data_IF_831549263640
#
_entry.id   IF_831549263640
#
_cell.length_a   1.000
_cell.length_b   1.000
_cell.length_c   1.000
_cell.angle_alpha   90.00
_cell.angle_beta   90.00
_cell.angle_gamma   90.00
#
_symmetry.space_group_name_H-M   'P 1'
#
loop_
_entity.id
_entity.type
_entity.pdbx_description
1 polymer ?
#
# COMPACT_ATOMS: atom_id res chain seq x y z
N UNK A 1 16.81 12.73 -11.87
CA UNK A 1 16.11 10.94 -11.31
C UNK A 1 15.05 10.89 -12.65
N UNK A 2 15.38 9.58 -12.50
CA UNK A 2 14.30 9.03 -13.74
C UNK A 2 12.66 8.56 -13.00
N UNK A 3 11.73 9.18 -14.17
CA UNK A 3 10.28 9.09 -13.67
C UNK A 3 9.89 7.75 -14.10
N UNK A 4 9.12 6.70 -12.80
CA UNK A 4 8.51 5.77 -13.17
C UNK A 4 6.87 5.97 -14.15
N UNK A 5 6.38 6.69 -12.85
CA UNK A 5 5.05 7.24 -13.10
C UNK A 5 4.85 8.54 -13.61
N UNK A 6 4.36 9.09 -14.56
CA UNK A 6 3.84 10.34 -14.58
C UNK A 6 2.20 10.72 -14.96
N UNK A 7 1.35 11.00 -14.25
CA UNK A 7 0.46 12.09 -14.71
C UNK A 7 0.35 13.04 -15.05
N UNK A 8 -0.05 13.49 -15.87
CA UNK A 8 -0.48 15.16 -16.30
C UNK A 8 -2.24 15.46 -16.11
N UNK A 9 -2.85 15.91 -15.62
CA UNK A 9 -3.83 16.99 -15.26
C UNK A 9 -4.77 15.76 -15.73
N UNK A 10 -4.88 14.37 -15.34
CA UNK A 10 -5.67 13.06 -15.69
C UNK A 10 -7.40 13.36 -15.18
N UNK A 11 -7.99 13.45 -15.89
CA UNK A 11 -9.34 13.26 -15.70
C UNK A 11 -9.98 12.14 -16.57
N UNK A 12 -11.52 12.03 -15.66
CA UNK A 12 -12.41 10.77 -15.82
C UNK A 12 -13.19 11.24 -15.63
N UNK A 13 -14.27 10.82 -16.81
CA UNK A 13 -15.94 11.21 -16.56
C UNK A 13 -16.35 10.14 -17.02
N UNK A 14 -17.76 9.48 -16.19
CA UNK A 14 -18.04 8.44 -17.16
C UNK A 14 -19.43 8.72 -17.61
N UNK A 15 -20.24 7.90 -18.30
CA UNK A 15 -21.57 7.97 -19.08
C UNK A 15 -22.17 8.04 -17.89
N UNK A 16 -23.37 9.31 -17.87
CA UNK A 16 -23.92 9.59 -16.62
C UNK A 16 -23.44 10.75 -15.77
N UNK A 17 -22.41 11.39 -16.16
CA UNK A 17 -21.68 12.55 -15.67
C UNK A 17 -20.77 12.30 -14.23
N UNK A 18 -20.72 11.21 -14.08
CA UNK A 18 -19.97 10.79 -12.43
C UNK A 18 -18.93 11.39 -12.98
N UNK A 19 -17.88 12.43 -12.15
CA UNK A 19 -16.60 12.84 -12.88
C UNK A 19 -15.35 12.08 -11.34
N UNK A 20 -15.03 10.92 -11.81
CA UNK A 20 -13.84 10.38 -10.73
C UNK A 20 -12.68 10.36 -10.77
N UNK A 21 -12.16 11.56 -11.97
CA UNK A 21 -10.71 11.97 -11.81
C UNK A 21 -10.81 13.72 -12.09
N UNK A 22 -10.31 14.10 -11.38
CA UNK A 22 -10.62 15.54 -11.64
C UNK A 22 -9.35 16.58 -12.12
N UNK A 23 -8.47 15.92 -13.01
CA UNK A 23 -6.96 16.83 -12.62
C UNK A 23 -6.40 16.47 -12.15
N UNK A 24 -5.79 15.07 -12.04
CA UNK A 24 -4.19 14.47 -10.83
C UNK A 24 -3.18 15.01 -11.97
N UNK A 25 -2.10 15.30 -10.95
CA UNK A 25 -0.82 15.60 -11.62
C UNK A 25 -0.20 14.79 -10.17
N UNK A 26 0.51 13.61 -11.21
CA UNK A 26 1.57 12.63 -9.81
C UNK A 26 2.50 12.09 -10.29
N UNK A 27 3.85 12.26 -9.84
CA UNK A 27 4.91 11.75 -10.19
C UNK A 27 5.44 10.78 -9.05
N UNK A 28 5.95 9.43 -10.04
CA UNK A 28 6.31 8.64 -9.36
C UNK A 28 7.89 8.23 -9.24
N UNK A 29 9.21 8.37 -8.68
CA UNK A 29 10.38 8.01 -9.17
C UNK A 29 10.59 6.62 -9.18
N UNK A 30 11.49 6.72 -9.84
CA UNK A 30 11.90 5.13 -10.55
C UNK A 30 12.95 4.29 -9.25
N UNK A 31 12.15 3.61 -8.83
CA UNK A 31 12.98 2.74 -7.68
C UNK A 31 12.08 2.92 -5.99
N UNK A 32 10.97 3.97 -6.38
CA UNK A 32 10.27 4.06 -5.09
C UNK A 32 9.42 2.90 -4.60
N UNK A 33 9.19 2.94 -3.33
CA UNK A 33 7.96 1.77 -3.08
C UNK A 33 6.82 3.09 -2.18
N UNK A 34 5.69 3.06 -3.28
CA UNK A 34 4.50 4.60 -3.58
C UNK A 34 3.06 4.02 -3.24
N UNK A 35 2.68 4.97 -1.65
CA UNK A 35 1.29 4.15 -1.41
C UNK A 35 0.60 5.29 -1.93
N UNK A 36 -0.43 5.05 -2.62
CA UNK A 36 -2.01 5.34 -3.26
C UNK A 36 -2.82 5.35 -2.21
N UNK A 37 -3.54 6.02 -1.43
CA UNK A 37 -4.66 5.87 -0.37
C UNK A 37 -5.77 6.72 -0.97
N UNK A 38 -7.21 6.54 -0.30
CA UNK A 38 -7.89 7.11 -0.29
C UNK A 38 -9.03 6.71 0.10
N UNK A 39 -10.41 7.39 0.38
CA UNK A 39 -11.59 6.38 0.91
C UNK A 39 -12.32 5.52 -0.46
N UNK A 40 -13.09 4.81 -0.29
CA UNK A 40 -13.48 4.20 -1.14
C UNK A 40 -14.58 5.20 -2.11
N UNK A 41 -14.19 4.92 -3.50
CA UNK A 41 -14.81 5.68 -4.38
C UNK A 41 -14.11 7.11 -4.63
N UNK A 42 -12.96 6.92 -3.89
CA UNK A 42 -11.70 8.24 -4.19
C UNK A 42 -11.74 8.05 -5.77
N UNK A 43 -11.35 7.47 -6.18
CA UNK A 43 -10.47 7.44 -7.66
C UNK A 43 -9.57 6.97 -8.04
N UNK A 44 -8.88 6.06 -6.45
CA UNK A 44 -8.09 4.66 -6.52
C UNK A 44 -7.93 3.80 -7.76
N UNK A 45 -8.53 2.91 -7.93
CA UNK A 45 -9.14 1.64 -8.89
C UNK A 45 -9.61 2.40 -10.30
N UNK A 46 -10.03 3.80 -10.44
CA UNK A 46 -10.28 4.48 -12.07
C UNK A 46 -8.80 5.07 -12.28
N UNK A 47 -7.57 5.51 -11.48
CA UNK A 47 -6.60 5.98 -11.90
C UNK A 47 -5.50 4.55 -12.30
N UNK A 48 -5.50 3.58 -11.33
CA UNK A 48 -4.92 2.03 -11.68
C UNK A 48 -5.31 1.75 -12.92
N UNK A 49 -7.07 1.81 -13.28
CA UNK A 49 -7.53 0.71 -14.56
C UNK A 49 -7.35 1.65 -16.10
N UNK A 50 -6.79 2.94 -15.82
CA UNK A 50 -6.32 3.76 -16.71
C UNK A 50 -4.55 3.71 -16.77
N UNK A 51 -4.11 3.66 -15.89
CA UNK A 51 -2.37 3.39 -16.24
C UNK A 51 -2.14 2.08 -16.33
N UNK A 52 -3.33 0.94 -16.39
CA UNK A 52 -2.90 -0.15 -16.75
C UNK A 52 -3.66 -0.40 -18.36
N UNK A 53 -4.23 0.57 -18.73
CA UNK A 53 -5.35 0.84 -20.36
C UNK A 53 -6.34 -0.35 -19.83
N UNK A 54 -6.99 -0.13 -18.84
CA UNK A 54 -8.09 -1.16 -18.52
C UNK A 54 -9.13 -0.13 -18.86
N UNK A 55 -8.91 1.10 -18.50
CA UNK A 55 -10.14 2.41 -18.48
C UNK A 55 -9.31 3.52 -19.31
N UNK A 56 -10.39 3.87 -20.19
CA UNK A 56 -9.84 4.99 -21.20
C UNK A 56 -10.19 6.06 -20.19
N UNK A 57 -9.18 7.19 -20.18
CA UNK A 57 -9.44 8.84 -19.75
C UNK A 57 -9.83 9.42 -20.48
N UNK A 58 -10.87 10.24 -20.01
CA UNK A 58 -11.41 11.65 -20.61
C UNK A 58 -10.19 12.77 -21.49
N UNK A 59 -9.48 12.93 -20.23
CA UNK A 59 -8.41 14.12 -20.62
C UNK A 59 -7.12 13.84 -19.93
N UNK A 60 -6.26 14.84 -19.98
CA UNK A 60 -4.42 14.40 -19.92
C UNK A 60 -3.88 13.45 -20.10
N UNK A 61 -2.35 13.45 -19.03
CA UNK A 61 -1.20 12.08 -19.93
C UNK A 61 -1.10 11.24 -19.30
N UNK A 62 -0.54 10.32 -19.51
CA UNK A 62 -0.06 9.05 -18.53
C UNK A 62 1.45 8.37 -19.58
N UNK A 63 2.44 8.75 -18.50
CA UNK A 63 3.79 8.30 -19.04
C UNK A 63 4.15 7.01 -18.06
N UNK A 64 4.40 5.96 -18.84
CA UNK A 64 5.44 4.90 -17.67
C UNK A 64 6.64 4.64 -18.29
N UNK A 65 7.90 5.48 -17.39
CA UNK A 65 8.79 5.38 -17.53
C UNK A 65 9.51 6.10 -18.87
N UNK A 66 8.59 7.51 -19.29
CA UNK A 66 8.81 7.90 -20.61
C UNK A 66 7.92 7.86 -21.88
N UNK A 67 7.64 6.25 -21.49
CA UNK A 67 6.72 6.00 -22.66
C UNK A 67 5.52 6.13 -22.27
N UNK A 68 4.80 7.02 -23.62
CA UNK A 68 3.16 7.61 -23.41
C UNK A 68 2.32 6.23 -23.62
N UNK A 69 1.38 6.28 -22.93
CA UNK A 69 0.08 4.96 -23.23
C UNK A 69 -0.79 5.55 -24.23
N UNK A 70 -0.74 6.39 -24.53
CA UNK A 70 -1.57 6.54 -26.02
C UNK A 70 -0.35 6.46 -27.59
N UNK A 71 0.47 6.84 -27.52
CA UNK A 71 1.44 7.11 -28.55
C UNK A 71 2.49 5.76 -28.90
N UNK A 72 2.86 5.06 -27.27
CA UNK A 72 3.79 3.70 -27.02
C UNK A 72 3.38 3.04 -26.22
N UNK A 73 2.11 2.51 -26.39
CA UNK A 73 1.75 1.62 -25.50
C UNK A 73 2.18 0.74 -25.49
N UNK A 74 2.89 -0.43 -25.99
CA UNK A 74 3.35 -1.61 -26.02
C UNK A 74 4.52 -1.47 -25.47
N UNK A 75 5.89 -0.13 -25.74
CA UNK A 75 6.82 -0.25 -24.43
C UNK A 75 6.19 0.37 -23.24
N UNK A 76 5.17 1.42 -23.08
CA UNK A 76 4.33 1.76 -21.91
C UNK A 76 3.94 0.27 -21.28
N UNK A 77 3.55 -0.46 -21.60
CA UNK A 77 2.72 -2.03 -21.08
C UNK A 77 4.40 -3.29 -20.64
N UNK A 78 5.14 -3.11 -21.22
CA UNK A 78 6.31 -3.58 -20.89
C UNK A 78 6.75 -3.41 -19.87
N UNK A 79 7.16 -2.22 -19.78
CA UNK A 79 7.41 -1.94 -18.02
C UNK A 79 6.23 -1.64 -17.17
N UNK A 80 5.06 -2.19 -16.89
CA UNK A 80 4.43 -1.98 -15.88
C UNK A 80 3.68 -3.64 -16.19
N UNK A 81 4.11 -4.34 -14.81
CA UNK A 81 3.17 -5.16 -13.78
C UNK A 81 1.74 -4.87 -13.30
N UNK A 82 0.76 -5.67 -13.42
CA UNK A 82 -0.30 -5.09 -12.43
C UNK A 82 -0.85 -6.39 -11.75
N UNK A 83 -0.93 -6.71 -10.41
CA UNK A 83 -1.56 -7.29 -9.23
C UNK A 83 -3.19 -6.51 -8.99
N UNK A 84 -4.45 -7.08 -9.76
CA UNK A 84 -5.41 -6.23 -9.61
C UNK A 84 -6.03 -7.28 -7.94
N UNK A 85 -7.01 -6.50 -7.87
CA UNK A 85 -7.51 -6.91 -6.36
C UNK A 85 -8.20 -8.17 -6.59
N UNK A 86 -9.03 -8.25 -7.79
CA UNK A 86 -9.64 -9.51 -8.20
C UNK A 86 -8.87 -10.70 -8.72
N UNK A 87 -9.07 -11.94 -8.66
CA UNK A 87 -8.31 -12.67 -8.99
C UNK A 87 -9.17 -13.16 -10.79
N UNK A 88 -8.20 -12.83 -11.52
CA UNK A 88 -8.74 -12.96 -13.06
C UNK A 88 -7.69 -14.03 -14.14
N UNK A 89 -7.45 -15.27 -13.62
CA UNK A 89 -6.96 -15.98 -14.20
C UNK A 89 -7.24 -17.84 -14.22
N UNK A 90 -7.55 -18.36 -15.43
CA UNK A 90 -8.40 -19.26 -15.52
C UNK A 90 -8.02 -20.05 -14.73
N UNK A 91 -9.09 -21.01 -13.71
CA UNK A 91 -9.05 -21.61 -12.84
C UNK A 91 -8.80 -23.10 -12.65
N UNK A 92 -8.84 -23.56 -13.88
CA UNK A 92 -9.20 -24.95 -14.68
C UNK A 92 -7.15 -25.25 -14.77
N UNK A 93 -6.38 -24.38 -15.20
CA UNK A 93 -5.31 -24.10 -16.02
C UNK A 93 -4.27 -24.58 -14.27
N UNK A 94 -3.16 -24.99 -14.72
CA UNK A 94 -2.29 -25.31 -13.18
C UNK A 94 -1.43 -23.79 -13.50
N UNK A 95 -1.17 -23.90 -12.09
CA UNK A 95 -0.41 -22.83 -12.11
C UNK A 95 1.09 -22.24 -12.35
N UNK A 96 1.67 -23.40 -12.85
CA UNK A 96 2.95 -22.97 -13.95
C UNK A 96 2.65 -22.44 -15.12
N UNK A 97 1.47 -22.99 -16.07
CA UNK A 97 0.81 -22.92 -17.25
C UNK A 97 0.36 -21.23 -16.77
N UNK A 98 0.13 -20.91 -15.79
CA UNK A 98 -0.91 -19.39 -15.59
C UNK A 98 -0.08 -18.40 -16.03
N UNK A 99 1.70 -18.53 -15.56
CA UNK A 99 2.58 -17.96 -15.21
C UNK A 99 3.20 -17.82 -16.68
N UNK A 100 3.33 -19.02 -16.85
CA UNK A 100 3.89 -19.12 -18.68
C UNK A 100 3.13 -18.57 -19.52
N UNK A 101 1.83 -18.58 -19.85
CA UNK A 101 1.12 -18.01 -20.70
C UNK A 101 1.23 -16.60 -20.49
N UNK A 102 1.45 -15.56 -19.25
CA UNK A 102 1.69 -14.61 -19.09
C UNK A 102 2.50 -14.21 -19.86
N UNK A 103 3.81 -14.69 -19.27
CA UNK A 103 5.02 -14.78 -20.19
C UNK A 103 4.79 -14.16 -21.78
N UNK A 104 4.28 -15.03 -22.32
CA UNK A 104 3.82 -15.42 -23.64
C UNK A 104 3.58 -13.96 -24.25
N UNK A 105 2.57 -13.51 -23.55
CA UNK A 105 1.48 -12.34 -23.92
C UNK A 105 2.98 -11.06 -23.71
N UNK A 106 3.98 -11.30 -23.19
CA UNK A 106 4.67 -10.09 -23.41
C UNK A 106 5.84 -10.31 -24.26
N UNK A 107 5.74 -11.70 -24.98
CA UNK A 107 6.86 -11.98 -25.82
C UNK A 107 7.99 -12.73 -25.45
N UNK A 108 7.85 -13.09 -24.09
CA UNK A 108 9.16 -13.82 -23.42
C UNK A 108 9.07 -15.28 -23.87
N UNK A 109 10.18 -15.81 -24.56
CA UNK A 109 10.70 -17.19 -24.97
C UNK A 109 10.43 -18.11 -24.21
N UNK A 110 9.47 -19.51 -24.75
CA UNK A 110 9.34 -20.67 -23.77
C UNK A 110 10.11 -20.85 -22.46
N UNK A 111 11.72 -21.22 -22.96
CA UNK A 111 12.42 -21.64 -22.04
C UNK A 111 12.87 -20.72 -21.10
N UNK A 112 12.98 -19.61 -21.34
CA UNK A 112 13.10 -18.55 -20.58
C UNK A 112 12.04 -18.39 -19.67
N UNK A 113 10.36 -18.50 -19.87
CA UNK A 113 9.63 -18.48 -19.64
C UNK A 113 9.17 -18.88 -18.47
N UNK A 114 9.49 -20.79 -18.45
CA UNK A 114 9.31 -21.93 -17.56
C UNK A 114 10.56 -21.31 -16.61
N UNK A 115 12.19 -21.01 -17.11
CA UNK A 115 12.81 -20.52 -15.87
C UNK A 115 12.79 -19.55 -15.16
N UNK A 116 11.54 -18.28 -15.54
CA UNK A 116 11.38 -17.45 -14.70
C UNK A 116 10.29 -17.62 -14.06
N UNK A 117 9.23 -19.09 -14.34
CA UNK A 117 8.25 -19.21 -13.52
C UNK A 117 9.23 -20.17 -12.21
N UNK A 118 9.84 -21.03 -12.11
CA UNK A 118 10.54 -21.60 -11.35
C UNK A 118 11.32 -20.54 -10.42
N UNK A 119 11.64 -19.55 -10.75
CA UNK A 119 12.64 -18.59 -10.13
C UNK A 119 11.40 -17.92 -9.10
N UNK A 120 10.43 -17.11 -9.94
CA UNK A 120 9.35 -16.21 -8.81
C UNK A 120 8.30 -17.64 -8.14
N UNK A 121 7.93 -18.67 -8.77
CA UNK A 121 7.00 -19.96 -7.60
C UNK A 121 8.09 -20.13 -6.60
N UNK A 122 9.10 -20.47 -6.74
CA UNK A 122 9.87 -20.78 -5.50
C UNK A 122 10.00 -19.74 -4.43
N UNK A 123 10.35 -17.91 -4.95
CA UNK A 123 10.41 -16.65 -3.84
C UNK A 123 8.41 -16.58 -3.43
N UNK A 124 7.54 -17.06 -3.68
CA UNK A 124 6.54 -17.09 -3.66
C UNK A 124 6.39 -17.93 -3.40
N UNK A 125 6.68 -19.44 -2.68
CA UNK A 125 6.38 -20.37 -2.21
C UNK A 125 5.01 -21.43 -2.63
N UNK A 126 5.39 -21.33 -4.01
CA UNK A 126 4.46 -21.74 -4.79
C UNK A 126 4.64 -22.83 -6.15
N UNK A 127 6.21 -23.13 -5.66
CA UNK A 127 6.91 -24.24 -6.95
C UNK A 127 6.14 -25.60 -6.35
N UNK A 128 6.38 -26.27 -5.58
CA UNK A 128 5.58 -27.31 -5.07
C UNK A 128 4.12 -28.01 -5.71
N UNK A 129 3.06 -26.31 -5.82
CA UNK A 129 1.73 -26.48 -6.44
C UNK A 129 2.01 -26.30 -7.80
N UNK A 130 3.25 -25.91 -8.42
CA UNK A 130 3.20 -25.66 -9.48
C UNK A 130 2.19 -26.39 -10.61
N UNK A 131 2.29 -28.01 -10.73
CA UNK A 131 1.33 -28.70 -11.42
C UNK A 131 -0.22 -28.93 -11.19
N UNK A 132 -0.58 -28.30 -10.12
CA UNK A 132 -1.97 -28.31 -9.61
C UNK A 132 -3.40 -27.02 -10.43
N UNK A 133 -3.89 -27.44 -10.14
CA UNK A 133 -5.06 -26.07 -10.92
C UNK A 133 -5.50 -25.64 -10.17
N UNK A 134 -4.62 -23.95 -10.29
CA UNK A 134 -5.46 -22.93 -9.96
C UNK A 134 -6.42 -22.51 -8.61
N UNK A 135 -7.76 -23.53 -9.16
CA UNK A 135 -8.73 -23.68 -8.06
C UNK A 135 -8.74 -24.18 -6.98
N UNK A 136 -7.41 -24.96 -6.71
CA UNK A 136 -7.44 -25.89 -5.37
C UNK A 136 -6.50 -25.26 -4.75
N UNK A 137 -6.07 -23.68 -4.95
CA UNK A 137 -5.66 -22.95 -4.48
C UNK A 137 -6.19 -22.23 -2.89
N UNK A 138 -5.58 -21.98 -2.07
CA UNK A 138 -6.10 -21.14 -1.17
C UNK A 138 -6.34 -20.06 -1.21
N UNK A 139 -6.86 -18.72 -0.75
CA UNK A 139 -7.16 -17.19 -1.23
C UNK A 139 -5.43 -17.04 -1.45
N UNK A 140 -4.97 -17.28 -0.20
CA UNK A 140 -3.59 -16.34 -0.14
C UNK A 140 -2.67 -16.87 -0.87
N UNK A 141 -2.93 -18.38 -1.53
CA UNK A 141 -1.74 -18.62 -2.63
C UNK A 141 -2.19 -18.79 -3.74
N UNK A 142 -3.24 -18.36 -4.13
CA UNK A 142 -3.89 -17.24 -5.12
C UNK A 142 -2.82 -16.26 -5.27
N UNK A 143 -3.54 -15.16 -4.15
CA UNK A 143 -2.81 -13.94 -4.40
C UNK A 143 -1.39 -13.68 -4.48
N UNK A 144 -0.48 -14.88 -4.24
CA UNK A 144 1.01 -15.31 -4.42
C UNK A 144 0.87 -15.41 -5.61
N UNK A 145 0.27 -16.16 -6.19
CA UNK A 145 0.22 -16.41 -7.88
C UNK A 145 -0.33 -15.25 -8.84
N UNK A 146 -0.71 -14.67 -8.29
CA UNK A 146 -1.35 -13.13 -9.22
C UNK A 146 0.19 -12.35 -8.85
N UNK A 147 0.69 -12.41 -7.68
CA UNK A 147 1.93 -11.28 -8.11
C UNK A 147 2.63 -12.02 -8.65
N UNK A 148 3.49 -13.41 -8.64
CA UNK A 148 4.05 -14.35 -9.86
C UNK A 148 3.67 -14.07 -11.33
N UNK A 149 2.80 -14.34 -11.43
CA UNK A 149 2.15 -13.55 -12.78
C UNK A 149 2.65 -12.29 -13.03
N UNK A 150 2.18 -11.25 -12.72
CA UNK A 150 2.58 -9.79 -12.87
C UNK A 150 3.89 -9.92 -13.31
N UNK A 151 5.04 -10.51 -12.52
CA UNK A 151 6.99 -10.36 -12.63
C UNK A 151 7.22 -11.18 -13.74
N UNK A 152 6.79 -12.23 -14.38
CA UNK A 152 7.01 -12.93 -15.39
C UNK A 152 7.59 -11.99 -17.04
N UNK A 153 7.08 -10.92 -17.27
CA UNK A 153 7.93 -10.19 -17.91
C UNK A 153 9.19 -9.27 -17.56
N UNK A 154 9.36 -9.63 -16.03
CA UNK A 154 10.43 -8.58 -15.52
C UNK A 154 9.88 -7.10 -15.31
N UNK A 155 8.94 -6.41 -15.05
CA UNK A 155 8.22 -5.06 -14.96
C UNK A 155 9.35 -4.25 -14.29
N UNK A 156 9.82 -2.98 -14.70
CA UNK A 156 10.11 -1.82 -13.95
C UNK A 156 9.49 -1.53 -12.91
N UNK A 157 7.85 -0.82 -13.16
CA UNK A 157 6.56 -1.08 -12.21
C UNK A 157 6.20 -1.85 -12.09
N UNK A 158 5.56 -1.85 -10.87
CA UNK A 158 4.77 -3.03 -10.07
C UNK A 158 3.73 -2.29 -9.79
N UNK A 159 2.46 -2.57 -10.22
CA UNK A 159 0.87 -1.76 -9.36
C UNK A 159 0.49 -2.75 -8.56
N UNK A 160 0.08 -3.08 -6.91
CA UNK A 160 -0.43 -3.74 -6.62
C UNK A 160 -1.69 -2.94 -5.68
N UNK A 161 -2.89 -3.30 -6.63
CA UNK A 161 -3.91 -3.01 -6.09
C UNK A 161 -4.81 -4.16 -5.16
N UNK A 162 -4.82 -3.55 -3.57
CA UNK A 162 -4.81 -3.72 -2.56
C UNK A 162 -4.32 -5.60 -2.21
N UNK A 163 -3.08 -5.73 -2.29
CA UNK A 163 -2.44 -7.25 -2.36
C UNK A 163 -2.47 -8.03 -1.56
N UNK A 164 -2.90 -7.19 0.00
CA UNK A 164 -3.01 -8.56 1.39
C UNK A 164 -4.66 -8.74 1.68
N UNK A 165 -5.45 -7.95 1.05
CA UNK A 165 -6.65 -8.02 1.28
C UNK A 165 -7.28 -9.65 1.74
N UNK A 166 -7.84 -9.88 2.61
CA UNK A 166 -8.12 -11.27 3.24
C UNK A 166 -7.33 -12.19 3.24
N UNK A 167 -5.88 -11.44 3.57
CA UNK A 167 -4.72 -12.32 3.97
C UNK A 167 -4.39 -12.80 5.72
N UNK A 168 -4.09 -13.91 6.01
CA UNK A 168 -3.80 -13.62 7.45
C UNK A 168 -2.54 -13.01 7.80
N UNK A 169 -2.46 -12.95 8.84
CA UNK A 169 -0.51 -12.25 9.31
C UNK A 169 0.60 -12.93 9.20
N UNK A 170 0.77 -13.83 8.89
CA UNK A 170 1.80 -14.57 8.67
C UNK A 170 2.12 -14.38 6.96
N UNK A 171 1.22 -14.66 6.50
CA UNK A 171 1.45 -14.61 4.93
C UNK A 171 1.31 -13.19 4.12
N UNK A 172 0.66 -12.07 5.23
CA UNK A 172 1.03 -10.69 4.93
C UNK A 172 2.28 -10.40 5.07
N UNK A 173 3.37 -10.54 6.05
CA UNK A 173 4.12 -10.55 6.75
C UNK A 173 5.38 -10.66 5.56
N UNK A 174 5.30 -12.12 5.25
CA UNK A 174 5.68 -12.92 4.06
C UNK A 174 6.07 -12.18 2.49
N UNK A 175 4.71 -11.68 2.14
CA UNK A 175 4.20 -10.89 0.80
C UNK A 175 5.45 -9.25 1.46
N UNK A 176 4.87 -9.00 1.97
CA UNK A 176 5.74 -7.69 2.98
C UNK A 176 7.34 -7.99 2.28
N UNK A 177 8.06 -8.86 3.00
CA UNK A 177 9.43 -8.86 2.85
C UNK A 177 9.66 -9.35 1.26
N UNK A 178 8.88 -10.38 0.48
CA UNK A 178 9.03 -10.27 -0.67
C UNK A 178 9.19 -8.90 -1.54
N UNK A 179 8.00 -8.16 -1.25
CA UNK A 179 7.65 -6.53 -1.94
C UNK A 179 9.02 -5.82 -1.77
N UNK A 180 9.50 -5.81 -0.65
CA UNK A 180 10.52 -5.07 0.03
C UNK A 180 11.52 -5.39 -1.14
N UNK A 181 12.39 -6.86 -0.71
CA UNK A 181 13.36 -7.33 -1.54
C UNK A 181 13.53 -6.69 -3.28
N UNK A 182 11.99 -7.21 -3.63
CA UNK A 182 12.08 -6.62 -5.06
C UNK A 182 12.44 -5.06 -4.89
N UNK A 183 11.87 -4.50 -4.44
CA UNK A 183 11.97 -3.14 -4.51
C UNK A 183 13.62 -2.91 -4.01
N UNK A 184 13.93 -3.02 -2.62
CA UNK A 184 15.64 -2.89 -2.92
C UNK A 184 16.32 -3.53 -4.43
N UNK A 185 15.88 -4.03 -4.72
CA UNK A 185 16.69 -4.04 -6.46
C UNK A 185 16.32 -3.62 -7.25
N UNK A 186 15.23 -2.79 -7.18
CA UNK A 186 15.00 -1.27 -7.96
C UNK A 186 14.14 -1.24 -8.57
N UNK A 187 13.04 -2.57 -8.26
CA UNK A 187 11.52 -2.41 -8.95
C UNK A 187 10.66 -1.42 -8.28
N UNK A 188 10.44 -0.28 -8.93
CA UNK A 188 9.41 1.11 -8.49
C UNK A 188 7.77 0.17 -7.88
N UNK A 189 7.59 0.42 -7.03
CA UNK A 189 6.15 -0.37 -6.79
C UNK A 189 5.02 0.20 -6.32
N UNK A 190 3.86 0.92 -6.70
CA UNK A 190 2.87 1.75 -6.36
C UNK A 190 1.79 0.50 -5.74
N UNK A 191 1.58 0.62 -4.34
CA UNK A 191 0.68 -0.11 -3.78
C UNK A 191 -0.60 1.12 -3.38
N UNK A 192 -1.57 -0.03 -2.96
CA UNK A 192 -3.22 0.74 -2.60
C UNK A 192 -3.64 -0.36 -2.06
N UNK A 193 -4.02 0.21 -0.75
CA UNK A 193 -4.31 -0.29 0.46
C UNK A 193 -5.07 0.51 1.89
N UNK A 194 -6.06 -0.75 2.31
CA UNK A 194 -7.11 0.25 3.17
C UNK A 194 -5.97 -0.19 4.28
N UNK A 195 -5.37 -1.36 4.76
CA UNK A 195 -4.28 -1.40 5.80
C UNK A 195 -3.44 -0.79 5.82
N UNK A 196 -3.71 0.95 6.73
CA UNK A 196 -2.72 1.62 6.79
C UNK A 196 -1.26 1.19 7.41
N UNK A 197 -1.18 0.51 8.16
CA UNK A 197 0.11 -0.17 8.90
C UNK A 197 0.93 -0.97 7.29
N UNK A 198 0.50 -1.41 6.17
CA UNK A 198 0.76 -1.83 5.32
C UNK A 198 1.68 -0.93 4.91
N UNK A 199 1.06 0.25 4.40
CA UNK A 199 1.71 1.76 3.95
C UNK A 199 2.76 2.34 4.71
N UNK A 200 2.29 2.31 6.15
CA UNK A 200 3.32 3.08 6.53
C UNK A 200 4.52 2.45 6.88
N UNK A 201 4.76 0.64 6.67
CA UNK A 201 5.61 -0.18 6.78
C UNK A 201 6.43 -0.03 5.75
N UNK A 202 5.85 -0.26 4.41
CA UNK A 202 6.36 -0.56 2.84
C UNK A 202 6.69 1.11 2.23
N UNK A 203 5.74 1.93 2.35
CA UNK A 203 6.51 2.82 1.41
C UNK A 203 6.50 3.85 2.02
N UNK A 204 7.62 4.68 0.84
CA UNK A 204 8.62 5.84 1.02
C UNK A 204 7.83 7.40 1.12
N UNK A 205 6.98 7.21 0.13
CA UNK A 205 6.13 8.34 -0.62
C UNK A 205 4.76 7.73 -0.39
N UNK A 206 3.38 9.17 -0.72
CA UNK A 206 2.40 8.78 -0.14
C UNK A 206 1.69 9.47 -0.97
N UNK A 207 0.55 9.68 -1.69
CA UNK A 207 -0.65 10.41 -2.58
C UNK A 207 -1.82 9.94 -1.60
N UNK A 208 -2.35 10.46 -1.60
CA UNK A 208 -3.88 11.03 -1.23
C UNK A 208 -5.06 11.14 -2.14
N UNK A 209 -5.52 10.19 -2.49
CA UNK A 209 -6.89 10.41 -3.44
C UNK A 209 -8.34 11.04 -2.38
N UNK A 210 -8.89 11.95 -3.03
CA UNK A 210 -10.40 12.37 -2.47
C UNK A 210 -11.14 13.21 -2.89
N UNK A 211 -12.47 12.15 -3.30
CA UNK A 211 -13.27 13.26 -4.48
C UNK A 211 -13.04 12.93 -6.11
N UNK A 212 -11.86 12.31 -6.29
CA UNK A 212 -10.82 12.39 -7.67
C UNK A 212 -9.88 13.43 -7.70
N UNK A 213 -9.59 14.38 -6.68
CA UNK A 213 -8.05 15.18 -6.39
C UNK A 213 -7.52 14.67 -5.65
N UNK A 214 -5.85 14.82 -5.82
CA UNK A 214 -4.22 14.30 -5.23
C UNK A 214 -4.58 15.55 -3.61
N UNK A 215 -5.00 15.23 -2.89
CA UNK A 215 -5.16 16.25 -1.38
C UNK A 215 -3.50 16.10 -1.19
N UNK A 216 -2.98 15.29 -0.74
CA UNK A 216 -1.77 15.00 -0.18
C UNK A 216 -0.68 14.27 -1.15
N UNK A 217 0.51 14.55 -1.43
CA UNK A 217 1.05 14.10 -2.02
C UNK A 217 2.94 14.45 -1.80
N UNK A 218 3.59 13.57 -0.56
CA UNK A 218 4.58 13.97 0.56
C UNK A 218 5.40 12.58 0.96
N UNK A 219 6.56 12.55 1.31
CA UNK A 219 6.49 11.60 1.81
C UNK A 219 5.90 11.06 3.29
N UNK A 220 6.15 9.49 3.60
CA UNK A 220 5.80 9.08 4.65
C UNK A 220 6.05 10.25 5.65
N UNK A 221 7.35 10.48 6.26
CA UNK A 221 7.93 10.93 7.06
C UNK A 221 7.20 12.09 7.19
N UNK A 222 7.73 13.12 6.34
CA UNK A 222 6.79 14.38 6.56
C UNK A 222 5.23 14.24 6.85
N UNK A 223 4.45 13.14 6.33
CA UNK A 223 2.97 13.10 6.67
C UNK A 223 2.72 12.56 7.83
N UNK A 224 3.73 11.71 8.58
CA UNK A 224 3.22 11.13 10.09
C UNK A 224 4.13 12.84 10.83
N UNK A 225 4.91 13.45 10.32
CA UNK A 225 5.41 14.81 11.31
C UNK A 225 3.96 15.61 11.16
N UNK A 226 3.46 15.68 10.16
CA UNK A 226 1.89 16.75 10.96
C UNK A 226 1.03 16.16 12.22
N UNK A 227 1.65 14.82 12.32
CA UNK A 227 0.70 14.43 14.04
C UNK A 227 1.22 15.62 14.93
N UNK A 228 0.24 16.30 15.57
CA UNK A 228 0.11 17.26 16.49
C UNK A 228 0.47 16.29 17.78
N UNK A 229 -0.30 15.05 18.34
CA UNK A 229 -0.06 14.93 19.47
C UNK A 229 -0.23 13.21 18.91
N UNK A 230 0.46 12.14 19.75
CA UNK A 230 -0.10 10.84 19.68
C UNK A 230 -0.38 9.80 20.75
N UNK A 231 -1.48 9.04 21.03
CA UNK A 231 -2.18 9.14 22.21
C UNK A 231 -1.70 7.51 22.49
N UNK A 232 -0.77 7.23 23.45
CA UNK A 232 -0.42 6.04 23.88
C UNK A 232 -1.36 5.05 24.86
N UNK A 233 -1.25 3.96 24.82
CA UNK A 233 -1.53 2.97 25.92
C UNK A 233 -0.58 2.31 26.64
N UNK A 234 -0.31 2.80 27.98
CA UNK A 234 0.40 2.03 28.59
C UNK A 234 0.07 1.19 29.58
N UNK A 235 0.75 0.27 29.94
CA UNK A 235 0.27 -0.98 31.14
C UNK A 235 1.65 -0.83 31.68
N UNK A 236 0.81 -0.71 33.24
CA UNK A 236 1.04 -0.45 35.01
C UNK A 236 1.16 -1.55 35.62
N UNK A 237 2.47 -1.95 35.96
CA UNK A 237 2.47 -2.72 37.02
C UNK A 237 1.13 -2.92 38.23
N UNK A 238 1.03 -4.31 38.04
CA UNK A 238 -0.29 -4.45 39.41
C UNK A 238 0.02 -3.97 40.58
N UNK A 239 -1.05 -3.36 41.24
CA UNK A 239 -1.15 -2.74 42.85
C UNK A 239 -0.52 -1.00 42.38
N UNK A 240 -0.31 -0.95 41.62
CA UNK A 240 0.08 1.14 40.92
C UNK A 240 -0.59 1.84 41.53
N UNK A 241 -0.07 2.90 42.42
CA UNK A 241 -1.08 3.72 42.97
C UNK A 241 -1.77 4.77 41.55
N UNK A 242 -2.78 5.26 42.14
CA UNK A 242 -3.75 6.20 40.89
C UNK A 242 -2.40 7.10 40.42
N UNK A 243 -2.43 7.07 38.92
CA UNK A 243 -0.99 7.82 38.50
C UNK A 243 -1.76 9.58 38.18
N UNK A 244 -0.78 10.07 38.20
CA UNK A 244 -1.34 11.35 38.12
C UNK A 244 0.16 12.33 36.99
N UNK A 245 -0.62 13.02 36.23
CA UNK A 245 0.27 13.51 35.22
C UNK A 245 -0.13 14.58 34.61
N UNK A 246 0.85 15.70 35.22
CA UNK A 246 0.84 17.14 35.01
C UNK A 246 1.06 17.86 33.94
N UNK A 247 0.26 18.19 33.13
CA UNK A 247 -0.02 18.55 32.11
C UNK A 247 0.02 17.80 30.54
N UNK A 248 -0.53 16.49 31.26
CA UNK A 248 -0.87 16.04 30.07
C UNK A 248 -2.83 15.31 30.24
N UNK A 249 -3.16 15.41 29.23
CA UNK A 249 -4.49 14.44 28.99
C UNK A 249 -4.67 12.97 28.78
N UNK A 250 -5.08 12.04 29.80
CA UNK A 250 -4.73 10.58 29.73
C UNK A 250 -6.52 10.53 31.04
N UNK A 251 -6.70 9.25 30.67
CA UNK A 251 -7.60 7.92 31.05
C UNK A 251 -7.38 6.91 31.89
N UNK A 252 -7.62 6.40 32.91
CA UNK A 252 -7.18 5.32 33.38
C UNK A 252 -8.09 4.00 32.79
N UNK A 253 -7.92 3.54 31.90
CA UNK A 253 -9.34 2.51 31.05
C UNK A 253 -9.56 1.12 32.29
N UNK A 254 -8.37 0.98 32.73
CA UNK A 254 -8.82 0.11 33.78
C UNK A 254 -7.93 -0.12 35.07
N UNK A 255 -7.71 -0.95 35.93
CA UNK A 255 -6.83 -0.79 37.42
C UNK A 255 -5.20 -0.56 36.73
N UNK A 256 -4.96 -0.96 35.76
CA UNK A 256 -3.77 -1.60 35.22
C UNK A 256 -3.23 -0.48 33.60
N UNK A 257 -4.11 0.06 33.16
CA UNK A 257 -4.36 0.01 31.84
C UNK A 257 -4.23 1.75 31.44
N UNK A 258 -3.10 2.49 31.50
CA UNK A 258 -3.46 4.02 31.14
C UNK A 258 -3.19 4.38 29.92
N UNK A 259 -4.25 5.31 29.42
CA UNK A 259 -3.81 6.11 27.91
C UNK A 259 -3.79 7.16 28.32
N UNK A 260 -2.63 7.92 27.59
CA UNK A 260 -2.02 9.41 27.70
C UNK A 260 -2.22 9.93 26.05
N UNK A 261 -2.51 10.63 26.14
CA UNK A 261 -2.21 11.87 24.93
C UNK A 261 -0.79 12.51 25.35
N UNK A 262 0.11 12.58 24.30
CA UNK A 262 1.56 13.51 24.24
C UNK A 262 1.14 14.07 23.18
N UNK A 263 1.63 15.23 23.51
CA UNK A 263 1.82 16.53 22.61
C UNK A 263 3.31 16.20 21.80
N UNK A 264 3.94 16.48 20.36
CA UNK A 264 5.12 16.28 20.02
C UNK A 264 5.82 16.70 20.31
N UNK A 265 5.54 17.85 21.17
CA UNK A 265 6.39 19.08 21.87
C UNK A 265 6.93 18.26 22.95
N UNK A 266 6.35 18.13 23.93
CA UNK A 266 6.20 17.76 24.99
C UNK A 266 7.17 16.34 25.54
N UNK A 267 7.08 15.39 24.59
CA UNK A 267 7.58 13.91 24.27
C UNK A 267 7.13 13.19 25.48
N UNK A 268 7.51 12.10 25.08
CA UNK A 268 7.01 10.59 26.16
C UNK A 268 8.01 10.71 27.81
N UNK A 269 9.36 11.49 27.32
CA UNK A 269 10.33 10.91 28.35
C UNK A 269 9.38 11.78 29.80
N UNK A 270 8.85 12.79 29.20
CA UNK A 270 8.40 13.43 31.10
C UNK A 270 7.41 12.66 31.23
N UNK A 271 6.28 11.90 30.56
CA UNK A 271 5.09 10.92 31.11
C UNK A 271 5.96 9.34 32.00
N UNK A 272 7.24 9.30 31.45
CA UNK A 272 7.86 8.11 32.35
C UNK A 272 8.75 8.55 33.86
N UNK A 273 9.07 9.72 33.65
CA UNK A 273 9.52 10.46 34.75
C UNK A 273 8.92 10.83 35.77
N UNK A 274 7.92 11.25 35.28
CA UNK A 274 6.08 11.49 36.41
C UNK A 274 5.73 10.44 37.01
N UNK A 275 5.45 9.22 36.11
CA UNK A 275 5.15 7.81 36.72
C UNK A 275 5.89 7.40 37.32
N UNK A 276 7.72 7.32 37.47
CA UNK A 276 8.79 6.68 38.15
C UNK A 276 8.73 7.45 39.00
N UNK A 277 8.61 8.88 39.50
CA UNK A 277 8.88 9.65 40.49
C UNK A 277 7.34 9.19 41.71
N UNK A 278 6.53 8.97 41.10
CA UNK A 278 5.42 8.75 41.82
C UNK A 278 5.32 6.48 42.08
N UNK A 279 6.62 5.71 42.09
CA UNK A 279 6.73 4.49 42.23
C UNK A 279 6.02 3.93 41.13
N UNK A 280 5.26 4.25 39.77
CA UNK A 280 4.31 3.61 38.87
C UNK A 280 5.78 2.94 38.14
N UNK A 281 5.04 2.07 37.74
CA UNK A 281 6.88 1.22 36.96
C UNK A 281 5.42 0.80 35.58
N UNK A 282 5.80 1.10 34.45
CA UNK A 282 5.18 0.66 33.02
C UNK A 282 6.31 -0.61 32.08
N UNK A 283 4.81 -1.65 32.20
CA UNK A 283 5.33 -2.43 31.81
C UNK A 283 5.82 -3.11 29.89
N UNK A 284 5.09 -1.99 29.78
CA UNK A 284 4.63 -1.82 28.40
C UNK A 284 4.47 -0.61 27.66
N UNK A 285 4.38 -0.25 26.21
CA UNK A 285 3.98 0.84 26.02
C UNK A 285 3.69 0.49 24.32
N UNK A 286 2.64 1.13 23.88
CA UNK A 286 1.65 1.05 22.55
C UNK A 286 0.73 1.90 22.28
N UNK A 287 1.22 2.25 20.84
CA UNK A 287 0.76 3.62 20.60
C UNK A 287 -0.83 2.78 20.12
N UNK A 288 -2.19 3.81 20.82
CA UNK A 288 -3.80 3.45 20.55
C UNK A 288 -3.99 3.15 19.46
N UNK A 289 -3.99 4.22 18.25
CA UNK A 289 -4.11 4.01 16.84
C UNK A 289 -3.11 3.69 16.30
N UNK A 290 -2.69 3.37 14.84
CA UNK A 290 -1.96 3.16 13.84
C UNK A 290 -1.80 4.55 13.52
N UNK A 291 -0.58 6.00 13.72
CA UNK A 291 -0.37 6.91 13.18
C UNK A 291 -0.92 7.37 12.10
N UNK A 292 -0.46 6.52 10.99
CA UNK A 292 -1.26 6.72 9.56
C UNK A 292 -2.65 7.20 9.51
N UNK A 293 -3.32 6.10 10.46
CA UNK A 293 -4.90 6.25 10.81
C UNK A 293 -5.87 7.30 11.29
N UNK A 294 -5.00 7.91 12.26
CA UNK A 294 -5.42 9.00 12.76
C UNK A 294 -5.15 10.30 12.07
N UNK A 295 -4.09 10.68 11.19
CA UNK A 295 -4.00 11.49 10.42
C UNK A 295 -4.92 11.31 9.19
N UNK A 296 -4.82 10.09 8.14
CA UNK A 296 -5.90 9.97 7.43
C UNK A 296 -7.35 10.13 7.99
N UNK A 297 -7.69 9.79 9.16
CA UNK A 297 -9.25 10.48 8.92
C UNK A 297 -9.35 12.14 9.59
N UNK A 298 -8.33 12.30 9.86
CA UNK A 298 -8.20 13.96 9.86
C UNK A 298 -8.52 14.21 8.53
N UNK A 299 -7.37 14.29 7.39
CA UNK A 299 -7.86 14.47 6.46
C UNK A 299 -8.58 14.51 5.33
N UNK A 300 -9.12 13.21 5.13
CA UNK A 300 -10.77 13.05 4.76
C UNK A 300 -11.78 13.87 5.30
N UNK A 301 -12.01 13.94 6.49
CA UNK A 301 -13.06 14.80 7.47
C UNK A 301 -12.97 16.35 6.90
N UNK A 302 -11.85 16.40 7.22
CA UNK A 302 -11.63 18.25 7.00
C UNK A 302 -12.33 18.66 5.45
N UNK A 303 -12.13 18.42 4.15
CA UNK A 303 -13.42 18.36 3.04
C UNK A 303 -14.73 17.97 3.41
N UNK A 304 -14.52 17.06 4.05
CA UNK A 304 -16.76 16.83 4.43
C UNK A 304 -17.13 18.12 4.82
N UNK A 305 -16.60 18.52 5.77
CA UNK A 305 -17.29 20.23 6.13
C UNK A 305 -18.10 20.99 5.29
N UNK A 306 -16.92 20.97 3.87
CA UNK A 306 -17.12 22.43 2.87
C UNK A 306 -17.82 21.81 1.88
N UNK A 307 -18.77 20.91 1.77
CA UNK A 307 -19.69 20.37 0.76
C UNK A 307 -21.20 20.55 0.36
#
# INVERSE_FOLDING_TARGET
MTIALELEKLTKTYPGGVQALRGIDLRVEAGDFYALLGPNGAGKSTTIGIISSLVNKTSGRVRVFGYDLQQDVVNAKRQLGLVPQEFNFNPFETVQQIVVHQAGYYGVERDEAIARSEKYLKQLDLWEKRGERARMLSGGMKRRLMIARALMHEPKLLILDEPTAGVDIELRRSMWGFLKDLNDKGTTIILTTHYLEEAEMLCRNIGIIQSGELVENTSMKSLLSKLKSETFILDLAPKSPLPKLDGYQYRLVDTSTLEVEVLREQGVNSVFSQLSAQGIQVLSMRNKANRLEELFVTLVNKKGDHA
#
